data_IF_733762723386
#
_entry.id   IF_733762723386
#
_cell.length_a   1.000
_cell.length_b   1.000
_cell.length_c   1.000
_cell.angle_alpha   90.00
_cell.angle_beta   90.00
_cell.angle_gamma   90.00
#
_symmetry.space_group_name_H-M   'P 1'
#
loop_
_entity.id
_entity.type
_entity.pdbx_description
1 polymer ?
#
# COMPACT_ATOMS: atom_id res chain seq x y z
N UNK A 1 -7.57 -17.27 20.88
CA UNK A 1 -7.48 -17.87 19.99
C UNK A 1 -6.05 -18.04 19.32
N UNK A 2 -4.82 -18.26 19.40
CA UNK A 2 -3.40 -18.24 18.58
C UNK A 2 -3.73 -17.12 17.76
N UNK A 3 -2.94 -16.15 17.49
CA UNK A 3 -2.89 -14.83 17.05
C UNK A 3 -2.64 -15.38 15.20
N UNK A 4 -3.48 -15.67 14.22
CA UNK A 4 -3.59 -16.18 13.09
C UNK A 4 -2.44 -15.61 12.55
N UNK A 5 -2.08 -14.44 12.87
CA UNK A 5 -1.28 -13.59 11.75
C UNK A 5 0.24 -13.48 12.03
N UNK A 6 0.64 -13.78 13.60
CA UNK A 6 2.30 -13.55 13.90
C UNK A 6 2.42 -14.78 14.09
N UNK A 7 3.08 -15.17 13.08
CA UNK A 7 4.55 -16.14 13.03
C UNK A 7 5.71 -15.74 13.50
N UNK A 8 6.08 -15.87 15.15
CA UNK A 8 6.67 -15.54 15.48
C UNK A 8 7.71 -16.70 15.83
N UNK A 9 8.39 -17.17 14.57
CA UNK A 9 9.46 -18.30 14.14
C UNK A 9 10.50 -18.51 15.15
N UNK A 10 11.42 -16.98 15.56
CA UNK A 10 11.98 -17.03 16.83
C UNK A 10 11.61 -17.20 17.81
N UNK A 11 10.17 -16.66 18.15
CA UNK A 11 9.73 -16.61 19.61
C UNK A 11 9.15 -18.04 19.42
N UNK A 12 8.98 -18.95 18.80
CA UNK A 12 8.25 -20.43 19.04
C UNK A 12 9.40 -21.40 18.39
N UNK A 13 10.47 -20.79 18.65
CA UNK A 13 11.90 -21.38 18.35
C UNK A 13 12.17 -22.04 17.01
N UNK A 14 11.18 -21.94 15.98
CA UNK A 14 11.36 -22.75 15.14
C UNK A 14 12.30 -22.39 14.22
N UNK A 15 13.04 -20.89 14.66
CA UNK A 15 14.44 -20.60 14.11
C UNK A 15 15.15 -20.07 15.22
N UNK A 16 16.65 -20.39 15.27
CA UNK A 16 16.89 -19.68 16.78
C UNK A 16 17.03 -18.36 16.23
N UNK A 17 17.00 -17.36 17.40
CA UNK A 17 17.54 -15.83 17.12
C UNK A 17 18.85 -15.67 16.53
N UNK A 18 19.74 -16.12 16.36
CA UNK A 18 21.30 -15.75 15.89
C UNK A 18 21.28 -16.72 14.31
N UNK A 19 20.19 -17.25 13.95
CA UNK A 19 19.90 -17.71 12.27
C UNK A 19 19.24 -16.40 11.58
N UNK A 20 18.13 -16.11 12.84
CA UNK A 20 17.33 -14.75 12.24
C UNK A 20 17.97 -13.72 12.06
N UNK A 21 18.72 -13.46 12.99
CA UNK A 21 19.38 -12.29 12.84
C UNK A 21 20.80 -12.11 11.20
N UNK A 22 21.38 -13.94 11.21
CA UNK A 22 22.44 -13.33 10.32
C UNK A 22 21.49 -13.49 8.95
N UNK A 23 20.40 -14.59 9.01
CA UNK A 23 19.44 -14.01 7.68
C UNK A 23 19.42 -12.73 7.43
N UNK A 24 18.76 -12.26 8.20
CA UNK A 24 18.55 -10.59 8.06
C UNK A 24 19.44 -9.39 7.43
N UNK A 25 20.47 -10.05 8.35
CA UNK A 25 21.41 -9.08 8.38
C UNK A 25 21.96 -9.08 7.02
N UNK A 26 22.54 -10.39 6.29
CA UNK A 26 22.54 -11.32 5.04
C UNK A 26 21.93 -10.26 3.83
N UNK A 27 20.43 -10.40 4.31
CA UNK A 27 19.55 -9.90 3.27
C UNK A 27 19.78 -8.29 2.90
N UNK A 28 19.96 -7.87 4.31
CA UNK A 28 20.13 -6.00 4.32
C UNK A 28 21.49 -5.50 4.03
N UNK A 29 22.56 -6.29 3.66
CA UNK A 29 23.92 -6.57 3.16
C UNK A 29 23.59 -6.80 1.36
N UNK A 30 22.87 -7.69 1.08
CA UNK A 30 23.00 -7.72 -0.13
C UNK A 30 21.85 -6.56 -0.51
N UNK A 31 20.79 -5.83 0.09
CA UNK A 31 19.91 -4.80 -0.45
C UNK A 31 20.53 -4.02 -0.72
N UNK A 32 21.72 -3.52 0.22
CA UNK A 32 22.39 -2.43 0.47
C UNK A 32 23.36 -2.63 -0.47
N UNK A 33 24.28 -3.46 -0.86
CA UNK A 33 25.22 -3.60 -2.29
C UNK A 33 24.04 -3.51 -3.03
N UNK A 34 22.99 -4.26 -3.47
CA UNK A 34 22.62 -3.93 -5.12
C UNK A 34 22.27 -2.69 -5.06
N UNK A 35 21.80 -1.72 -3.91
CA UNK A 35 20.85 -0.65 -4.27
C UNK A 35 22.47 0.43 -4.72
N UNK A 36 24.17 0.39 -4.35
CA UNK A 36 24.92 1.07 -4.27
C UNK A 36 25.45 0.19 -5.76
N UNK A 37 25.37 -0.45 -6.35
CA UNK A 37 25.39 -0.87 -7.64
C UNK A 37 24.23 -0.06 -9.09
N UNK A 38 23.21 -0.20 -8.58
CA UNK A 38 22.19 0.52 -9.29
C UNK A 38 22.34 1.98 -9.31
N UNK A 39 22.76 2.47 -8.14
CA UNK A 39 23.12 3.95 -8.02
C UNK A 39 23.85 4.47 -8.70
N UNK A 40 25.03 4.49 -9.46
CA UNK A 40 25.94 4.84 -10.22
C UNK A 40 25.51 5.21 -11.29
N UNK A 41 24.29 4.11 -12.64
CA UNK A 41 23.34 4.93 -13.45
C UNK A 41 22.13 5.21 -13.45
N UNK A 42 21.57 5.47 -11.54
CA UNK A 42 20.81 5.97 -11.73
C UNK A 42 20.77 7.08 -10.69
N UNK A 43 21.83 7.27 -10.27
CA UNK A 43 22.42 8.09 -9.25
C UNK A 43 21.59 9.24 -8.54
N UNK A 44 21.33 10.24 -9.71
CA UNK A 44 20.70 11.48 -8.78
C UNK A 44 19.55 11.76 -8.55
N UNK A 45 18.70 10.87 -8.91
CA UNK A 45 17.23 10.46 -8.85
C UNK A 45 16.96 9.45 -7.83
N UNK A 46 17.59 8.88 -7.64
CA UNK A 46 17.32 7.62 -6.31
C UNK A 46 18.01 7.82 -5.13
N UNK A 47 19.30 8.88 -5.41
CA UNK A 47 20.10 9.13 -4.10
C UNK A 47 19.67 9.11 -2.89
N UNK A 48 18.09 9.83 -2.60
CA UNK A 48 17.60 10.14 -1.38
C UNK A 48 16.46 9.22 -1.04
N UNK A 49 15.97 8.51 -2.10
CA UNK A 49 14.74 7.45 -1.88
C UNK A 49 15.68 6.39 -0.73
N UNK A 50 16.69 5.88 -1.06
CA UNK A 50 17.50 4.80 -0.57
C UNK A 50 17.86 5.08 0.96
N UNK A 51 18.26 6.16 1.61
CA UNK A 51 18.26 6.96 2.74
C UNK A 51 16.91 6.92 3.75
N UNK A 52 15.62 7.98 2.97
CA UNK A 52 14.77 7.81 3.30
C UNK A 52 13.88 6.49 3.99
N UNK A 53 13.95 5.49 2.57
CA UNK A 53 13.35 4.46 3.01
C UNK A 53 14.08 3.27 4.28
N UNK A 54 15.63 3.32 4.32
CA UNK A 54 16.05 3.14 5.41
C UNK A 54 16.11 3.66 7.16
N UNK A 55 16.21 4.73 6.58
CA UNK A 55 15.58 5.68 7.55
C UNK A 55 14.04 5.16 8.41
N UNK A 56 13.25 5.42 7.30
CA UNK A 56 11.65 4.83 7.60
C UNK A 56 11.80 3.80 8.33
N UNK A 57 12.72 2.59 7.76
CA UNK A 57 12.71 1.20 8.26
C UNK A 57 12.58 0.76 9.51
N UNK A 58 14.19 1.64 10.09
CA UNK A 58 14.98 1.86 11.34
C UNK A 58 13.90 2.25 12.17
N UNK A 59 13.30 3.95 11.71
CA UNK A 59 12.76 4.76 12.71
C UNK A 59 11.08 4.24 12.90
N UNK A 60 10.41 3.30 12.24
CA UNK A 60 9.39 2.62 11.98
C UNK A 60 9.19 2.14 13.74
N UNK A 61 9.81 1.06 14.02
CA UNK A 61 9.34 0.49 15.60
C UNK A 61 9.91 1.53 17.03
N UNK A 62 10.80 2.63 17.14
CA UNK A 62 11.38 3.26 17.85
C UNK A 62 10.32 4.35 17.54
N UNK A 63 10.14 4.79 16.64
CA UNK A 63 9.57 6.47 16.77
C UNK A 63 8.56 6.28 16.51
N UNK A 64 7.77 6.24 15.16
CA UNK A 64 7.01 5.88 14.29
C UNK A 64 5.35 5.43 15.65
N UNK A 65 5.60 4.07 15.75
CA UNK A 65 5.05 3.46 16.44
C UNK A 65 3.95 3.64 17.35
N UNK A 66 5.42 4.08 18.50
CA UNK A 66 4.73 4.55 19.78
C UNK A 66 3.95 6.01 19.64
N UNK A 67 4.21 6.47 18.58
CA UNK A 67 3.08 7.89 17.91
C UNK A 67 2.01 7.67 17.30
N UNK A 68 1.84 6.24 16.91
CA UNK A 68 0.75 5.94 16.05
C UNK A 68 0.77 7.33 14.70
N UNK A 69 2.05 7.28 14.32
CA UNK A 69 2.71 7.55 12.97
C UNK A 69 3.26 6.62 12.04
N UNK A 70 2.97 4.89 12.35
CA UNK A 70 3.38 4.56 11.43
C UNK A 70 2.64 4.15 10.45
N UNK A 71 1.05 4.37 10.04
CA UNK A 71 0.42 4.74 9.04
C UNK A 71 0.66 6.09 8.09
N UNK A 72 0.99 6.85 8.77
CA UNK A 72 2.03 8.11 7.68
C UNK A 72 3.18 7.64 7.54
N UNK A 73 3.72 6.87 7.56
CA UNK A 73 5.31 6.34 7.61
C UNK A 73 5.30 5.23 6.23
N UNK A 74 4.21 4.88 6.48
CA UNK A 74 3.70 3.71 5.15
C UNK A 74 3.59 4.52 3.88
N UNK A 75 2.30 5.55 4.15
CA UNK A 75 2.18 6.59 2.95
C UNK A 75 3.57 7.06 2.29
N UNK A 76 4.34 8.02 3.15
CA UNK A 76 5.43 8.45 2.97
C UNK A 76 6.41 7.03 1.69
N UNK A 77 6.43 5.96 2.13
CA UNK A 77 7.82 5.03 1.79
C UNK A 77 7.18 4.62 0.57
N UNK A 78 5.61 4.13 0.53
CA UNK A 78 5.19 3.33 -0.58
C UNK A 78 4.63 4.79 -1.39
N UNK A 79 4.45 5.69 -1.15
CA UNK A 79 4.43 6.82 -2.76
C UNK A 79 5.87 7.13 -2.83
N UNK A 80 5.97 8.26 -2.44
CA UNK A 80 6.97 9.21 -2.29
C UNK A 80 8.40 8.56 -2.63
N UNK A 81 9.33 7.44 -1.39
CA UNK A 81 10.43 6.97 -1.46
C UNK A 81 9.81 6.10 -3.00
N UNK A 82 9.27 4.85 -2.71
CA UNK A 82 9.29 3.74 -3.64
C UNK A 82 8.80 4.02 -5.12
N UNK A 83 7.61 4.12 -5.43
CA UNK A 83 6.79 4.86 -6.33
C UNK A 83 7.56 5.74 -7.26
N UNK A 84 7.46 6.92 -6.11
CA UNK A 84 8.26 8.18 -7.28
C UNK A 84 9.71 8.02 -7.34
N UNK A 85 10.38 7.65 -6.86
CA UNK A 85 11.85 7.00 -6.59
C UNK A 85 12.07 5.72 -7.77
N UNK A 86 11.38 5.42 -8.16
CA UNK A 86 11.53 3.98 -8.74
C UNK A 86 10.85 4.57 -10.19
N UNK A 87 10.07 5.94 -10.21
CA UNK A 87 9.74 6.30 -11.51
C UNK A 87 10.61 6.99 -12.39
N UNK A 88 11.26 8.18 -11.12
CA UNK A 88 12.57 8.89 -11.19
C UNK A 88 13.70 7.96 -11.91
N UNK A 89 13.71 6.39 -11.40
CA UNK A 89 14.77 6.03 -12.06
C UNK A 89 14.76 5.30 -13.51
N UNK A 90 13.07 5.00 -13.40
CA UNK A 90 12.82 4.22 -14.77
C UNK A 90 12.86 5.05 -16.16
N UNK A 91 12.41 6.78 -16.30
CA UNK A 91 12.44 7.16 -16.97
C UNK A 91 13.49 8.74 -16.78
N UNK A 92 14.89 8.31 -16.22
CA UNK A 92 16.07 8.89 -15.87
C UNK A 92 16.12 10.56 -15.75
N UNK A 93 14.52 10.87 -14.68
CA UNK A 93 14.16 12.25 -14.66
C UNK A 93 14.66 12.76 -13.33
N UNK A 94 15.42 13.66 -13.42
CA UNK A 94 15.89 14.10 -12.11
C UNK A 94 14.86 15.01 -11.42
N UNK A 95 13.93 15.42 -11.89
CA UNK A 95 12.31 15.90 -11.05
C UNK A 95 11.97 14.80 -10.97
N UNK A 96 11.29 14.81 -9.25
CA UNK A 96 10.93 13.80 -8.48
C UNK A 96 9.44 14.06 -8.56
N UNK A 97 9.00 12.98 -8.87
CA UNK A 97 7.15 13.17 -9.25
C UNK A 97 6.50 12.47 -8.11
N UNK A 98 6.57 13.24 -7.17
CA UNK A 98 6.17 13.21 -5.62
C UNK A 98 4.42 13.10 -5.98
N UNK A 99 4.42 13.86 -6.78
CA UNK A 99 2.63 14.31 -7.37
C UNK A 99 1.97 12.84 -7.81
N UNK A 100 2.69 12.40 -8.78
CA UNK A 100 2.22 10.79 -9.41
C UNK A 100 2.70 9.94 -8.53
N UNK A 101 3.20 9.78 -7.61
CA UNK A 101 2.98 8.66 -6.52
C UNK A 101 1.91 8.68 -5.63
N UNK A 102 0.75 9.80 -5.55
CA UNK A 102 -0.12 10.09 -4.52
C UNK A 102 -1.19 9.04 -4.68
N UNK A 103 -1.60 8.40 -6.19
CA UNK A 103 -2.39 7.65 -5.97
C UNK A 103 -2.15 6.14 -5.42
N UNK A 104 -1.09 5.75 -5.85
CA UNK A 104 -0.02 4.12 -5.18
C UNK A 104 -0.50 4.48 -3.44
N UNK A 105 0.32 5.15 -3.09
CA UNK A 105 0.38 6.03 -1.67
C UNK A 105 -0.57 5.93 -0.75
N UNK A 106 -1.58 6.67 -1.30
CA UNK A 106 -3.25 6.49 -0.85
C UNK A 106 -3.76 4.78 -0.44
N UNK A 107 -3.50 4.51 -1.87
CA UNK A 107 -4.20 2.39 -1.78
C UNK A 107 -2.97 2.03 -0.53
N UNK A 108 -1.82 2.29 -0.25
CA UNK A 108 -1.05 1.68 0.67
C UNK A 108 -1.68 2.11 1.41
N UNK A 109 -1.98 3.26 2.38
CA UNK A 109 -2.45 3.91 3.48
C UNK A 109 -3.49 2.92 3.38
N UNK A 110 -4.94 3.30 2.75
CA UNK A 110 -5.91 2.34 2.68
C UNK A 110 -6.09 1.02 2.97
N UNK A 111 -5.05 0.21 2.45
CA UNK A 111 -4.52 -1.30 3.24
C UNK A 111 -4.02 -1.31 4.13
N UNK A 112 -3.11 -0.62 5.05
CA UNK A 112 -2.55 -0.43 6.75
C UNK A 112 -3.20 -0.25 7.12
N UNK A 113 -4.28 1.02 6.73
CA UNK A 113 -5.14 1.51 8.19
C UNK A 113 -6.56 0.17 8.06
N UNK A 114 -6.86 -0.45 6.83
CA UNK A 114 -7.77 -2.42 7.42
C UNK A 114 -6.72 -2.80 8.12
N UNK A 115 -5.78 -3.15 8.11
CA UNK A 115 -4.70 -3.88 8.56
C UNK A 115 -4.85 -3.63 10.19
N UNK A 116 -4.36 -2.25 10.24
CA UNK A 116 -4.78 -1.93 11.94
C UNK A 116 -6.15 -1.72 12.80
N UNK A 117 -7.25 -1.66 11.71
CA UNK A 117 -8.42 -1.74 12.35
C UNK A 117 -9.04 -3.46 12.61
N UNK A 118 -8.30 -4.30 11.64
CA UNK A 118 -8.74 -5.80 11.90
C UNK A 118 -8.17 -5.63 13.07
N UNK A 119 -7.06 -5.17 13.68
CA UNK A 119 -6.11 -5.27 14.78
C UNK A 119 -6.20 -4.53 16.53
N UNK A 120 -7.49 -3.81 15.59
CA UNK A 120 -7.77 -2.45 17.06
C UNK A 120 -7.37 -2.90 18.43
N UNK A 121 -8.62 -4.04 18.71
CA UNK A 121 -8.59 -4.41 20.18
C UNK A 121 -7.29 -4.97 20.22
N UNK A 122 -6.67 -6.13 19.44
CA UNK A 122 -5.00 -6.47 20.27
C UNK A 122 -4.47 -5.41 20.04
N UNK A 123 -3.85 -3.98 19.19
CA UNK A 123 -3.28 -3.31 19.09
C UNK A 123 -3.25 -2.70 20.60
N UNK A 124 -4.82 -2.42 20.98
CA UNK A 124 -4.99 -1.43 22.19
C UNK A 124 -4.62 -2.50 23.41
N UNK A 125 -5.03 -3.40 23.75
CA UNK A 125 -4.90 -4.42 25.18
C UNK A 125 -3.45 -4.62 25.04
N UNK A 126 -1.92 -4.74 23.72
CA UNK A 126 -1.04 -4.87 23.72
C UNK A 126 -0.25 -3.41 24.06
N UNK A 127 -0.77 -2.33 24.03
CA UNK A 127 -0.52 -1.09 24.49
C UNK A 127 0.30 -0.13 23.07
N UNK A 128 -0.21 -0.72 22.01
CA UNK A 128 0.62 -0.27 20.47
C UNK A 128 -0.60 0.59 19.99
N UNK A 129 0.45 1.62 20.15
CA UNK A 129 -0.62 3.04 19.24
C UNK A 129 -0.51 3.33 17.85
N UNK A 130 -1.34 2.51 17.17
CA UNK A 130 -1.57 2.96 15.55
C UNK A 130 -2.46 3.78 15.87
N UNK A 131 -2.68 4.74 14.53
CA UNK A 131 -3.54 5.57 13.94
C UNK A 131 -4.87 4.97 14.45
N UNK A 132 -6.17 3.83 13.61
CA UNK A 132 -6.84 3.07 14.68
C UNK A 132 -6.99 3.00 15.99
N UNK A 133 -5.91 3.13 16.87
CA UNK A 133 -5.85 2.81 18.61
C UNK A 133 -6.46 4.39 18.81
N UNK A 134 -5.83 5.34 18.25
CA UNK A 134 -6.31 6.89 18.69
C UNK A 134 -7.22 7.38 17.86
N UNK A 135 -7.78 6.84 17.27
CA UNK A 135 -8.85 7.38 16.11
C UNK A 135 -9.79 6.71 16.53
N UNK A 136 -10.05 5.41 16.96
CA UNK A 136 -11.21 4.07 16.69
C UNK A 136 -11.46 4.03 15.72
N UNK A 137 -12.70 3.29 15.91
CA UNK A 137 -12.77 2.21 14.59
C UNK A 137 -13.14 3.05 13.79
N UNK A 138 -15.10 3.50 13.90
CA UNK A 138 -15.63 4.32 13.14
C UNK A 138 -14.89 5.47 12.06
N UNK A 139 -13.81 6.51 12.94
CA UNK A 139 -13.06 7.21 12.20
C UNK A 139 -12.05 7.11 11.62
N UNK A 140 -11.44 5.80 11.85
CA UNK A 140 -10.30 4.79 11.38
C UNK A 140 -10.82 4.50 9.92
N UNK A 141 -12.06 3.66 9.54
CA UNK A 141 -13.15 3.18 8.80
C UNK A 141 -13.39 4.65 7.68
N UNK A 142 -13.46 5.38 8.26
CA UNK A 142 -14.02 7.14 7.61
C UNK A 142 -12.99 7.08 6.82
N UNK A 143 -11.58 7.58 7.42
CA UNK A 143 -10.45 7.69 7.14
C UNK A 143 -10.08 6.80 5.86
N UNK A 144 -10.03 5.48 5.78
CA UNK A 144 -9.02 4.30 5.27
C UNK A 144 -10.38 4.63 3.78
N UNK A 145 -11.30 4.83 3.96
CA UNK A 145 -12.38 5.20 3.04
C UNK A 145 -12.51 6.75 2.34
N UNK A 146 -11.91 7.50 2.79
CA UNK A 146 -11.49 8.73 2.12
C UNK A 146 -10.17 8.67 1.67
N UNK A 147 -9.54 8.21 2.20
CA UNK A 147 -8.05 7.34 1.55
C UNK A 147 -8.27 6.33 0.11
N UNK A 148 -8.87 5.48 0.07
CA UNK A 148 -9.06 4.85 -1.04
C UNK A 148 -10.08 5.53 -2.22
N UNK A 149 -11.02 7.04 -2.41
CA UNK A 149 -12.12 7.66 -2.96
C UNK A 149 -10.68 8.40 -3.26
N UNK A 150 -9.96 9.24 -2.81
CA UNK A 150 -8.94 10.32 -2.87
C UNK A 150 -7.89 9.37 -3.99
N UNK A 151 -7.44 8.07 -3.89
CA UNK A 151 -6.59 7.30 -4.77
C UNK A 151 -7.19 7.76 -5.79
N UNK A 152 -8.71 7.46 -6.30
CA UNK A 152 -9.59 7.86 -7.57
C UNK A 152 -9.33 9.60 -8.08
N UNK A 153 -9.67 10.14 -7.00
CA UNK A 153 -9.50 11.30 -7.11
C UNK A 153 -7.92 12.41 -7.47
N UNK A 154 -7.44 11.48 -7.41
CA UNK A 154 -5.93 11.88 -7.53
C UNK A 154 -5.52 11.65 -8.89
N UNK A 155 -5.98 10.47 -9.38
CA UNK A 155 -5.48 9.95 -10.89
C UNK A 155 -6.43 11.07 -11.85
N UNK A 156 -7.69 11.19 -11.37
CA UNK A 156 -8.23 12.34 -12.05
C UNK A 156 -7.56 13.84 -12.21
N UNK A 157 -7.20 14.33 -11.02
CA UNK A 157 -6.78 15.27 -11.00
C UNK A 157 -5.39 15.70 -11.58
N UNK A 158 -4.75 14.64 -11.52
CA UNK A 158 -3.21 14.44 -12.17
C UNK A 158 -3.21 13.94 -13.67
N UNK A 159 -4.31 13.65 -14.29
CA UNK A 159 -4.57 13.69 -15.50
C UNK A 159 -5.07 14.95 -15.98
N UNK A 160 -6.16 15.77 -15.14
CA UNK A 160 -6.76 17.19 -15.53
C UNK A 160 -5.32 17.68 -15.54
N UNK A 161 -4.18 17.83 -14.76
CA UNK A 161 -3.24 18.39 -14.39
C UNK A 161 -2.44 18.12 -15.64
N UNK A 162 -2.36 17.33 -16.26
CA UNK A 162 -1.27 17.05 -17.33
C UNK A 162 0.28 16.52 -16.74
N UNK A 163 -0.02 15.85 -15.69
CA UNK A 163 0.69 15.29 -14.76
C UNK A 163 0.60 13.68 -15.07
N UNK A 164 -0.12 12.85 -15.56
CA UNK A 164 -0.32 11.66 -16.37
C UNK A 164 -0.52 11.57 -17.02
N UNK A 165 -0.71 10.83 -18.22
CA UNK A 165 -1.20 10.29 -19.20
C UNK A 165 -2.56 10.12 -19.27
N UNK A 166 -3.63 10.03 -20.68
CA UNK A 166 -4.82 9.90 -20.32
C UNK A 166 -5.12 8.57 -20.03
N UNK A 167 -4.53 7.47 -20.42
CA UNK A 167 -4.49 6.41 -20.01
C UNK A 167 -4.58 5.81 -18.28
N UNK A 168 -4.17 6.52 -18.00
CA UNK A 168 -3.93 6.55 -16.53
C UNK A 168 -5.73 6.08 -15.94
N UNK A 169 -6.69 7.23 -16.48
CA UNK A 169 -7.95 7.41 -16.56
C UNK A 169 -8.51 5.83 -16.45
N UNK A 170 -7.74 4.54 -16.87
CA UNK A 170 -8.27 2.87 -16.95
C UNK A 170 -8.04 2.84 -15.86
N UNK A 171 -8.08 2.97 -14.52
CA UNK A 171 -7.46 2.81 -12.96
C UNK A 171 -9.18 3.06 -12.86
N UNK A 172 -10.04 4.31 -12.94
CA UNK A 172 -11.07 4.26 -12.91
C UNK A 172 -11.99 3.26 -13.05
N UNK A 173 -11.81 2.07 -13.59
CA UNK A 173 -12.58 1.19 -14.57
C UNK A 173 -12.53 0.36 -12.55
N UNK A 174 -11.65 0.16 -12.08
CA UNK A 174 -12.16 -0.32 -10.51
C UNK A 174 -12.64 -0.09 -9.42
N UNK A 175 -13.21 1.31 -9.86
CA UNK A 175 -14.22 1.90 -9.18
C UNK A 175 -15.82 1.66 -8.64
N UNK A 176 -16.27 1.12 -10.18
CA UNK A 176 -17.85 0.34 -9.84
C UNK A 176 -17.95 -1.00 -9.11
N UNK A 177 -16.78 -1.53 -9.11
CA UNK A 177 -16.92 -2.75 -8.05
C UNK A 177 -16.06 -2.75 -7.34
N UNK A 178 -14.69 -2.96 -6.92
CA UNK A 178 -13.95 -2.98 -6.22
C UNK A 178 -14.26 -2.10 -5.00
N UNK A 179 -13.96 -0.43 -5.67
CA UNK A 179 -14.13 0.35 -4.69
C UNK A 179 -15.99 0.60 -3.81
N UNK A 180 -16.25 0.47 -4.42
CA UNK A 180 -17.84 0.33 -3.53
C UNK A 180 -18.00 -1.19 -2.82
N UNK A 181 -17.29 -2.34 -3.53
CA UNK A 181 -17.68 -3.86 -2.53
C UNK A 181 -16.56 -3.05 -1.44
N UNK A 182 -15.46 -2.09 -1.50
CA UNK A 182 -14.64 -1.86 -0.14
C UNK A 182 -15.43 -1.02 0.46
N UNK A 183 -16.27 -0.12 0.40
CA UNK A 183 -16.76 1.26 1.11
C UNK A 183 -17.77 0.29 1.83
N UNK A 184 -18.98 -0.80 1.19
CA UNK A 184 -19.80 -1.27 1.83
C UNK A 184 -18.80 -2.10 3.04
N UNK A 185 -17.66 -2.67 2.76
CA UNK A 185 -17.20 -3.44 4.15
C UNK A 185 -16.93 -2.55 5.08
N UNK A 186 -16.54 -1.11 4.67
CA UNK A 186 -15.67 -0.19 5.87
C UNK A 186 -17.08 0.55 6.30
N UNK A 187 -18.41 0.71 5.50
CA UNK A 187 -19.87 1.42 6.22
C UNK A 187 -20.37 0.14 7.35
N UNK A 188 -20.31 -1.20 6.79
CA UNK A 188 -21.26 -1.86 7.72
C UNK A 188 -20.19 -2.70 8.29
N UNK A 189 -19.48 -2.53 8.77
CA UNK A 189 -18.59 -3.53 9.45
C UNK A 189 -17.87 -4.57 9.80
N UNK A 190 -17.10 -5.33 10.55
CA UNK A 190 -16.51 -6.75 10.53
C UNK A 190 -17.58 -7.29 11.08
N UNK A 191 -18.43 -8.73 10.56
CA UNK A 191 -19.54 -9.75 11.32
C UNK A 191 -18.48 -10.42 12.48
N UNK A 192 -19.85 -10.67 13.53
CA UNK A 192 -19.14 -11.38 14.80
C UNK A 192 -18.54 -12.94 14.47
N UNK A 193 -18.90 -13.44 13.25
CA UNK A 193 -18.25 -14.56 13.06
C UNK A 193 -17.98 -14.73 11.45
N UNK A 194 -17.14 -15.92 10.88
CA UNK A 194 -17.13 -16.34 9.91
C UNK A 194 -18.30 -16.59 9.21
N UNK A 195 -19.41 -17.05 9.30
CA UNK A 195 -20.20 -17.79 8.51
C UNK A 195 -21.33 -16.55 8.34
N UNK A 196 -21.29 -15.43 9.59
CA UNK A 196 -22.14 -14.10 9.10
C UNK A 196 -21.43 -13.00 8.08
N UNK A 197 -20.33 -13.81 7.42
CA UNK A 197 -19.83 -13.23 6.22
C UNK A 197 -19.79 -13.48 5.16
N UNK A 198 -21.43 -12.82 4.80
CA UNK A 198 -22.25 -13.28 3.48
C UNK A 198 -21.32 -11.89 2.46
N UNK A 199 -20.84 -12.19 1.08
CA UNK A 199 -20.46 -11.28 0.38
C UNK A 199 -21.94 -10.72 -0.07
N UNK A 200 -22.23 -10.05 0.39
CA UNK A 200 -23.64 -8.79 -0.21
C UNK A 200 -23.19 -7.80 -1.71
N UNK A 201 -21.93 -8.59 -2.14
CA UNK A 201 -21.54 -7.41 -3.29
C UNK A 201 -21.92 -8.24 -4.54
N UNK A 202 -23.55 -8.13 -5.45
CA UNK A 202 -23.89 -8.11 -6.28
C UNK A 202 -23.19 -7.35 -7.53
N UNK A 203 -21.74 -8.08 -8.03
CA UNK A 203 -20.84 -7.29 -9.32
C UNK A 203 -19.45 -7.01 -8.76
N UNK A 204 -19.37 -7.53 -6.98
CA UNK A 204 -18.06 -7.61 -7.25
C UNK A 204 -16.73 -8.63 -7.56
N UNK A 205 -16.08 -8.74 -7.89
CA UNK A 205 -15.27 -9.77 -8.06
C UNK A 205 -14.34 -10.12 -6.72
N UNK A 206 -14.79 -9.48 -5.37
CA UNK A 206 -14.83 -9.89 -3.96
C UNK A 206 -15.29 -11.08 -3.92
N UNK A 207 -15.78 -12.10 -4.38
CA UNK A 207 -16.62 -13.08 -3.97
C UNK A 207 -15.88 -13.83 -3.03
N UNK A 208 -14.38 -13.71 -2.81
CA UNK A 208 -13.83 -14.41 -2.66
C UNK A 208 -12.90 -14.05 -1.17
N UNK A 209 -12.52 -12.59 -1.12
CA UNK A 209 -11.45 -12.29 0.41
C UNK A 209 -12.34 -12.09 1.31
N UNK A 210 -13.32 -11.76 1.99
CA UNK A 210 -13.49 -11.50 3.43
C UNK A 210 -13.91 -12.36 3.72
N UNK A 211 -14.65 -13.63 3.36
CA UNK A 211 -15.28 -15.14 3.67
C UNK A 211 -14.10 -15.88 4.43
N UNK A 212 -13.28 -16.05 3.49
CA UNK A 212 -11.94 -16.95 3.05
C UNK A 212 -10.93 -16.04 4.54
N UNK A 213 -10.38 -15.07 4.28
CA UNK A 213 -9.94 -14.10 5.01
C UNK A 213 -9.91 -13.48 6.45
N UNK A 214 -11.45 -13.89 6.64
CA UNK A 214 -11.45 -13.58 8.54
C UNK A 214 -10.59 -14.29 9.42
N UNK A 215 -10.34 -13.64 10.01
CA UNK A 215 -10.92 -12.37 10.91
C UNK A 215 -10.15 -10.97 9.87
N UNK A 216 -9.11 -10.91 8.77
CA UNK A 216 -8.80 -9.92 8.01
C UNK A 216 -9.75 -9.86 7.15
N UNK A 217 -10.68 -9.12 7.53
CA UNK A 217 -11.59 -8.01 6.85
C UNK A 217 -11.53 -6.92 6.04
N UNK A 218 -11.10 -6.01 6.71
CA UNK A 218 -11.26 -4.52 6.53
C UNK A 218 -9.67 -4.72 5.13
N UNK A 219 -8.38 -5.46 5.85
CA UNK A 219 -7.62 -5.52 5.04
C UNK A 219 -7.39 -6.35 3.96
N UNK A 220 -8.34 -7.47 3.81
CA UNK A 220 -8.52 -8.32 2.74
C UNK A 220 -9.20 -7.41 1.61
N UNK A 221 -10.28 -6.82 1.50
CA UNK A 221 -10.81 -5.48 1.32
C UNK A 221 -10.23 -4.52 0.46
N UNK A 222 -9.41 -3.57 1.32
CA UNK A 222 -8.84 -2.91 1.13
C UNK A 222 -7.42 -3.33 -0.06
N UNK A 223 -6.88 -4.05 0.38
CA UNK A 223 -5.61 -5.22 -0.45
C UNK A 223 -6.20 -5.43 -1.89
N UNK A 224 -7.21 -6.06 -2.28
CA UNK A 224 -7.80 -6.31 -3.04
C UNK A 224 -8.22 -5.20 -4.08
N UNK A 225 -8.62 -4.02 -3.56
CA UNK A 225 -8.94 -2.84 -3.97
C UNK A 225 -7.72 -2.37 -4.55
N UNK A 226 -6.62 -2.71 -3.95
CA UNK A 226 -5.37 -1.70 -3.98
C UNK A 226 -4.77 -2.69 -5.45
N UNK A 227 -4.76 -3.83 -5.12
CA UNK A 227 -4.33 -4.25 -6.63
C UNK A 227 -4.92 -4.29 -7.55
N UNK A 228 -6.35 -4.37 -7.66
CA UNK A 228 -7.25 -4.51 -9.02
C UNK A 228 -7.02 -3.43 -9.35
N UNK A 229 -6.76 -1.92 -8.81
CA UNK A 229 -7.03 -0.52 -9.30
C UNK A 229 -5.03 -0.61 -9.75
N UNK A 230 -4.40 -1.53 -8.83
CA UNK A 230 -3.01 -0.69 -9.49
C UNK A 230 -2.63 -2.00 -10.95
N UNK A 231 -3.04 -2.86 -11.39
CA UNK A 231 -3.55 -3.34 -12.31
C UNK A 231 -4.07 -2.62 -13.54
N UNK A 232 -5.38 -1.91 -13.10
CA UNK A 232 -6.11 -1.03 -14.29
C UNK A 232 -5.07 0.40 -14.77
N UNK A 233 -4.32 0.62 -13.80
CA UNK A 233 -3.53 1.73 -14.10
C UNK A 233 -2.01 1.21 -14.72
N UNK A 234 -1.91 -0.08 -14.45
CA UNK A 234 -0.64 -0.34 -15.35
C UNK A 234 -1.04 -0.54 -16.64
N UNK A 235 -2.50 -1.03 -16.82
CA UNK A 235 -2.45 -1.34 -17.96
C UNK A 235 -2.77 -0.02 -18.83
N UNK A 236 -3.58 1.10 -18.16
CA UNK A 236 -3.62 2.07 -18.79
C UNK A 236 -2.34 3.26 -19.09
N UNK A 237 -0.80 3.08 -18.30
CA UNK A 237 0.09 3.72 -18.86
C UNK A 237 0.58 2.59 -19.58
N UNK A 238 0.77 1.52 -19.81
CA UNK A 238 0.99 1.18 -20.97
C UNK A 238 0.79 1.34 -22.70
N UNK A 239 -1.24 1.24 -22.09
CA UNK A 239 -1.90 1.70 -23.49
C UNK A 239 -1.42 3.37 -23.86
N UNK A 240 -0.98 3.82 -22.85
CA UNK A 240 -0.09 5.20 -23.46
C UNK A 240 1.01 5.20 -23.73
N UNK A 241 1.40 4.37 -23.53
CA UNK A 241 3.40 4.66 -23.83
C UNK A 241 2.99 3.75 -25.24
N UNK A 242 2.56 3.10 -25.40
CA UNK A 242 2.09 2.16 -26.75
C UNK A 242 1.80 2.90 -27.86
N UNK A 243 0.78 3.78 -27.42
CA UNK A 243 0.23 4.61 -28.94
C UNK A 243 1.48 5.97 -28.98
N UNK A 244 2.14 6.40 -27.71
CA UNK A 244 3.27 7.17 -28.33
C UNK A 244 4.29 6.67 -29.21
N UNK A 245 4.81 5.49 -29.00
CA UNK A 245 5.84 4.89 -29.57
C UNK A 245 5.39 4.88 -30.97
N UNK A 246 3.84 4.50 -31.07
CA UNK A 246 3.45 4.02 -32.53
C UNK A 246 3.37 5.71 -33.16
N UNK A 247 2.87 6.49 -32.75
CA UNK A 247 3.12 7.66 -33.05
C UNK A 247 4.54 8.29 -33.59
N UNK A 248 5.40 7.69 -32.66
CA UNK A 248 6.97 8.33 -33.24
C UNK A 248 7.45 7.33 -34.31
N UNK A 249 6.86 6.09 -34.45
CA UNK A 249 7.40 5.28 -35.85
C UNK A 249 7.15 6.04 -36.78
N UNK A 250 5.56 6.26 -36.44
CA UNK A 250 4.49 6.56 -38.19
C UNK A 250 4.43 8.67 -38.73
N UNK A 251 5.94 9.10 -37.64
CA UNK A 251 6.18 10.43 -37.98
C UNK A 251 7.77 10.54 -37.85
#
# INVERSE_FOLDING_TARGET
>A
MPHVYEFYAAQEGLVSTRSFATTLGAISAAAVAGSALLAGPLAPACAWAFPVGLAATLLYTPLAKPFGLGELLVLLVWGPAMFGGGWSAATGTSAYQVARSVPVALGAFGMIMGKHIDKLVECRDEGVNTLPVLLGDKRSRALAAAALIGQHVSVIALVAARKMPPGALLALAAAPFELRGTLDVLRNGRPATAAGAKPSYRGSMLPFVPARSWPLWYVAAAGWHAVTFGYWLMAGLGVSWAARAFCLAMG
#
